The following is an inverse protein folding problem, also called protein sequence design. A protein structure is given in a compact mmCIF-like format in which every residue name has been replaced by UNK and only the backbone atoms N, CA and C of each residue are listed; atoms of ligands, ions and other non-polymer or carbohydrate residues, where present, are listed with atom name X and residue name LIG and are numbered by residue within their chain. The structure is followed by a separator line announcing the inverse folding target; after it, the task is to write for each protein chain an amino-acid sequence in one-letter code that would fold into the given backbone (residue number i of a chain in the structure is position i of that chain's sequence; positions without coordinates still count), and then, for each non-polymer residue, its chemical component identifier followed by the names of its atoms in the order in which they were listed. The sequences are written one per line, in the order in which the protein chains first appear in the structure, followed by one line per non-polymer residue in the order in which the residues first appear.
data_IF_415969880537
#
_entry.id   IF_415969880537
#
_cell.length_a   1.000
_cell.length_b   1.000
_cell.length_c   1.000
_cell.angle_alpha   90.00
_cell.angle_beta   90.00
_cell.angle_gamma   90.00
#
_symmetry.space_group_name_H-M   'P 1'
#
loop_
_entity.id
_entity.type
_entity.pdbx_description
1 polymer ?
#
# COMPACT_ATOMS: atom_id res chain seq x y z
N UNK A 1 19.63 8.04 11.09
CA UNK A 1 19.03 8.45 11.49
C UNK A 1 19.19 8.01 13.02
N UNK A 2 18.34 8.30 14.42
CA UNK A 2 18.59 8.68 15.28
C UNK A 2 17.00 8.00 16.19
N UNK A 3 17.15 6.99 17.16
CA UNK A 3 15.99 6.85 17.98
C UNK A 3 16.44 7.29 19.33
N UNK A 4 15.36 8.53 19.33
CA UNK A 4 15.88 9.52 20.56
C UNK A 4 14.79 8.74 21.83
N UNK A 5 13.56 8.23 22.16
CA UNK A 5 12.73 7.85 22.70
C UNK A 5 12.10 6.72 21.90
N UNK A 6 10.74 6.42 22.57
CA UNK A 6 10.12 4.98 22.17
C UNK A 6 9.32 5.74 20.79
N UNK A 7 8.61 6.98 20.72
CA UNK A 7 7.91 7.50 19.81
C UNK A 7 8.34 9.06 19.47
N UNK A 8 9.87 9.11 19.08
CA UNK A 8 10.44 10.18 18.42
C UNK A 8 11.94 9.57 18.12
N UNK A 9 11.88 10.12 16.67
CA UNK A 9 13.34 9.61 16.03
C UNK A 9 13.57 11.16 15.41
N UNK A 10 15.38 11.27 14.94
CA UNK A 10 15.74 12.45 14.51
C UNK A 10 16.48 11.95 13.27
N UNK A 11 16.57 12.70 12.34
CA UNK A 11 17.06 13.13 11.19
C UNK A 11 18.28 13.71 10.81
N UNK A 12 19.19 13.45 11.06
CA UNK A 12 21.01 14.61 10.30
C UNK A 12 20.75 14.42 9.04
N UNK A 13 20.59 15.30 8.23
CA UNK A 13 20.63 15.59 6.75
C UNK A 13 22.64 16.00 6.78
N UNK A 14 23.42 15.28 5.23
CA UNK A 14 24.76 15.97 5.47
C UNK A 14 24.86 17.21 4.86
N UNK A 15 23.78 18.05 4.21
CA UNK A 15 23.74 19.31 4.19
C UNK A 15 22.08 19.94 3.86
N UNK A 16 21.79 20.81 4.21
CA UNK A 16 20.38 21.48 4.48
C UNK A 16 19.80 20.92 3.02
N UNK A 17 18.49 20.33 3.18
CA UNK A 17 17.91 20.31 1.85
C UNK A 17 15.96 20.41 2.19
N UNK A 18 15.40 21.80 1.31
CA UNK A 18 14.03 21.99 1.72
C UNK A 18 13.11 20.93 1.13
N UNK A 19 13.15 20.04 0.72
CA UNK A 19 12.69 19.12 -0.20
C UNK A 19 12.34 17.39 0.57
N UNK A 20 13.08 17.84 2.25
CA UNK A 20 13.07 16.51 2.66
C UNK A 20 12.07 16.24 3.40
N UNK A 21 10.72 17.25 3.66
CA UNK A 21 9.84 16.76 4.39
C UNK A 21 9.23 16.68 3.34
N UNK A 22 8.96 16.87 2.06
CA UNK A 22 8.13 16.41 0.76
C UNK A 22 8.50 14.83 0.68
N UNK A 23 10.18 14.37 1.12
CA UNK A 23 10.30 13.06 0.36
C UNK A 23 9.48 12.30 1.44
N UNK A 24 9.85 12.62 2.35
CA UNK A 24 9.31 11.75 4.04
C UNK A 24 7.48 11.71 3.33
N UNK A 25 6.92 12.39 2.66
CA UNK A 25 5.38 12.56 1.98
C UNK A 25 5.16 11.87 1.32
N UNK A 26 5.95 11.39 0.33
CA UNK A 26 6.16 10.27 -1.09
C UNK A 26 5.31 8.69 -0.48
N UNK A 27 4.81 8.17 -1.29
CA UNK A 27 4.55 6.22 -1.11
C UNK A 27 5.73 5.96 -0.81
N UNK A 28 6.95 6.18 -1.70
CA UNK A 28 8.62 5.51 -0.93
C UNK A 28 8.82 5.44 0.38
N UNK A 29 8.78 6.52 1.20
CA UNK A 29 8.84 6.72 2.85
C UNK A 29 7.60 5.85 3.34
N UNK A 30 7.12 4.74 2.96
CA UNK A 30 6.05 3.86 3.79
C UNK A 30 6.70 3.32 4.81
N UNK A 31 6.31 3.85 6.10
CA UNK A 31 6.82 2.86 7.16
C UNK A 31 6.25 1.17 7.13
N UNK A 32 7.46 0.05 7.96
CA UNK A 32 7.20 -1.08 7.62
C UNK A 32 7.48 -1.41 9.08
N UNK A 33 6.92 -2.61 8.94
CA UNK A 33 7.09 -3.36 10.58
C UNK A 33 8.50 -3.61 10.68
N UNK A 34 9.02 -3.05 11.87
CA UNK A 34 10.76 -3.73 12.29
C UNK A 34 10.46 -5.05 13.21
N UNK A 35 9.46 -5.57 13.62
CA UNK A 35 9.17 -6.81 14.25
C UNK A 35 9.10 -7.40 13.07
N UNK A 36 8.22 -7.43 12.08
CA UNK A 36 7.66 -8.58 10.99
C UNK A 36 8.95 -8.85 10.18
N UNK A 37 9.82 -8.14 9.93
CA UNK A 37 11.25 -8.09 9.21
C UNK A 37 12.13 -9.13 10.15
N UNK A 38 11.82 -8.88 11.51
CA UNK A 38 13.07 -9.82 12.15
C UNK A 38 12.20 -10.71 12.53
N UNK A 39 11.17 -11.16 12.43
CA UNK A 39 10.67 -12.38 12.11
C UNK A 39 10.64 -13.45 10.76
N UNK A 40 10.93 -12.24 9.80
CA UNK A 40 11.19 -13.06 8.55
C UNK A 40 12.82 -13.28 8.29
N UNK A 41 13.84 -12.44 9.13
CA UNK A 41 15.17 -12.63 8.76
C UNK A 41 15.50 -14.08 9.37
N UNK A 42 14.81 -14.30 11.05
CA UNK A 42 14.96 -15.44 11.82
C UNK A 42 14.40 -16.29 10.84
N UNK A 43 13.40 -16.72 9.79
CA UNK A 43 12.94 -18.00 8.96
C UNK A 43 13.57 -17.61 8.00
N UNK A 44 14.38 -16.88 7.08
CA UNK A 44 15.03 -16.84 6.01
C UNK A 44 14.00 -16.74 4.93
N UNK A 45 13.37 -16.23 5.45
CA UNK A 45 11.87 -15.41 3.98
C UNK A 45 11.78 -13.91 3.96
N UNK A 46 12.63 -12.96 4.10
CA UNK A 46 12.31 -11.67 3.83
C UNK A 46 12.20 -11.56 2.42
N UNK A 47 11.61 -12.27 1.87
CA UNK A 47 11.37 -11.90 0.15
C UNK A 47 9.51 -11.77 0.61
N UNK A 48 9.12 -12.39 1.73
CA UNK A 48 7.74 -12.01 2.06
C UNK A 48 6.90 -10.64 2.74
N UNK A 49 8.51 -9.83 2.74
CA UNK A 49 8.21 -8.32 3.16
C UNK A 49 7.48 -7.85 2.39
N UNK A 50 7.69 -7.50 0.75
CA UNK A 50 7.20 -7.12 -0.31
C UNK A 50 5.85 -8.10 -0.71
N UNK A 51 5.98 -9.07 -0.61
CA UNK A 51 4.58 -10.26 -1.02
C UNK A 51 3.53 -10.19 -0.09
N UNK A 52 3.97 -9.62 1.18
CA UNK A 52 3.00 -9.93 2.09
C UNK A 52 3.40 -9.03 3.19
N UNK A 53 2.68 -7.84 2.99
CA UNK A 53 3.39 -6.91 3.34
C UNK A 53 2.65 -6.81 4.88
N UNK A 54 3.32 -5.88 6.18
CA UNK A 54 2.37 -5.84 6.88
C UNK A 54 2.76 -4.26 7.79
N UNK A 55 1.53 -3.39 7.59
CA UNK A 55 1.50 -1.83 7.36
C UNK A 55 0.14 -1.52 8.43
N UNK A 56 0.09 -0.39 8.41
CA UNK A 56 -0.45 0.47 9.66
C UNK A 56 -1.89 1.24 8.69
N UNK A 57 -1.98 0.93 7.73
CA UNK A 57 -3.03 1.34 6.72
C UNK A 57 -4.42 1.09 6.84
N UNK A 58 -5.31 1.96 6.27
CA UNK A 58 -7.12 1.88 6.42
C UNK A 58 -7.31 0.27 5.31
N UNK A 59 -6.32 -0.34 4.83
CA UNK A 59 -6.48 -1.88 4.36
C UNK A 59 -5.43 -2.80 4.30
N UNK A 60 -5.58 -3.75 4.66
CA UNK A 60 -4.74 -5.04 4.37
C UNK A 60 -4.58 -5.97 3.29
N UNK A 61 -3.72 -6.55 2.80
CA UNK A 61 -3.71 -7.41 2.02
C UNK A 61 -4.57 -8.52 2.82
N UNK A 62 -5.56 -8.94 1.71
CA UNK A 62 -5.96 -10.67 2.20
C UNK A 62 -5.47 -10.96 0.68
N UNK A 63 -5.55 -11.27 -0.49
CA UNK A 63 -5.68 -12.30 -1.52
C UNK A 63 -4.73 -11.42 -2.34
N UNK A 64 -3.62 -11.99 -2.83
CA UNK A 64 -2.95 -11.30 -4.13
C UNK A 64 -3.15 -12.61 -5.41
N UNK A 65 -3.23 -12.35 -6.83
CA UNK A 65 -3.11 -13.13 -7.45
C UNK A 65 -2.27 -12.55 -8.81
N UNK A 66 -0.75 -13.17 -8.64
CA UNK A 66 -0.54 -12.24 -10.49
C UNK A 66 -0.90 -12.45 -11.55
N UNK A 67 -0.80 -10.95 -12.10
CA UNK A 67 -1.70 -10.90 -13.74
C UNK A 67 -3.16 -10.92 -13.05
N UNK A 68 -3.95 -10.81 -12.33
CA UNK A 68 -5.52 -11.55 -11.57
C UNK A 68 -5.90 -9.80 -11.05
N UNK A 69 -5.66 -10.36 -9.58
CA UNK A 69 -6.22 -8.84 -8.28
C UNK A 69 -5.24 -9.21 -7.58
N UNK A 70 -5.59 -7.59 -6.98
CA UNK A 70 -5.37 -7.45 -5.43
C UNK A 70 -6.41 -7.65 -4.98
N UNK A 71 -6.63 -8.09 -3.71
CA UNK A 71 -7.64 -8.16 -2.73
C UNK A 71 -7.09 -7.58 -1.71
N UNK A 72 -7.95 -6.58 -1.23
CA UNK A 72 -7.72 -6.20 0.03
C UNK A 72 -8.74 -5.89 1.11
N UNK A 73 -8.66 -6.47 2.46
CA UNK A 73 -9.66 -6.10 3.49
C UNK A 73 -9.46 -4.67 4.40
N UNK A 74 -10.89 -4.44 4.46
CA UNK A 74 -10.42 -3.80 5.86
C UNK A 74 -9.75 -3.85 7.14
N UNK A 75 -8.97 -2.86 7.81
CA UNK A 75 -8.43 -2.72 8.62
C UNK A 75 -9.34 -1.88 9.78
N UNK A 76 -9.83 -2.83 10.20
CA UNK A 76 -11.27 -2.54 11.53
C UNK A 76 -10.36 -1.82 12.63
N UNK A 77 -9.49 -1.83 13.20
CA UNK A 77 -8.34 -0.96 13.97
C UNK A 77 -7.70 0.29 13.11
N UNK A 78 -8.07 1.11 11.86
CA UNK A 78 -7.15 1.65 11.60
C UNK A 78 -7.36 3.22 12.18
N UNK A 79 -6.40 3.99 12.70
CA UNK A 79 -5.72 5.15 13.48
C UNK A 79 -6.66 6.28 13.14
N UNK A 80 -7.15 5.93 12.19
CA UNK A 80 -7.64 7.83 11.49
C UNK A 80 -9.39 7.47 11.13
N UNK A 81 -9.63 6.41 11.97
CA UNK A 81 -11.10 5.93 11.93
C UNK A 81 -11.64 4.57 10.53
N UNK A 82 -12.46 4.21 10.95
CA UNK A 82 -12.92 2.56 10.59
C UNK A 82 -13.30 3.07 8.82
N UNK A 83 -12.75 2.44 7.89
CA UNK A 83 -13.05 2.62 6.27
C UNK A 83 -14.63 2.22 6.10
N UNK A 84 -15.36 2.92 5.30
CA UNK A 84 -16.60 2.64 5.06
C UNK A 84 -16.98 1.02 4.11
N UNK A 85 -15.56 0.96 3.20
CA UNK A 85 -15.66 -0.14 2.29
C UNK A 85 -15.01 -0.96 3.32
N UNK A 86 -16.00 -2.36 3.17
CA UNK A 86 -15.50 -3.28 3.58
C UNK A 86 -14.32 -4.75 3.32
N UNK A 87 -14.35 -3.93 1.52
CA UNK A 87 -13.46 -4.79 0.34
C UNK A 87 -12.70 -3.96 -0.27
N UNK A 88 -11.78 -4.05 -1.13
CA UNK A 88 -11.42 -3.06 -2.10
C UNK A 88 -10.46 -4.38 -3.25
N UNK A 89 -11.04 -4.34 -4.27
CA UNK A 89 -10.40 -5.24 -5.02
C UNK A 89 -9.86 -4.93 -6.61
N UNK A 90 -9.08 -4.79 -6.36
CA UNK A 90 -7.63 -4.13 -7.79
C UNK A 90 -7.68 -5.66 -8.66
N UNK A 91 -8.28 -5.11 -10.00
CA UNK A 91 -8.19 -5.83 -11.39
C UNK A 91 -7.30 -5.54 -12.06
N UNK A 92 -6.11 -6.82 -12.06
CA UNK A 92 -5.26 -6.52 -12.95
C UNK A 92 -5.50 -7.08 -14.16
N UNK A 93 -6.51 -8.33 -14.67
CA UNK A 93 -6.30 -8.87 -15.48
C UNK A 93 -7.38 -8.48 -16.68
N UNK A 94 -7.66 -7.65 -16.36
CA UNK A 94 -8.66 -6.47 -17.57
C UNK A 94 -7.79 -5.86 -18.60
N UNK A 95 -8.06 -6.05 -19.66
CA UNK A 95 -6.60 -4.72 -20.75
C UNK A 95 -7.42 -4.37 -21.41
N UNK A 96 -7.76 -2.65 -22.25
CA UNK A 96 -8.35 -2.08 -22.80
C UNK A 96 -9.64 -2.12 -22.75
N UNK A 97 -10.48 -2.05 -23.52
CA UNK A 97 -12.10 -2.01 -23.77
C UNK A 97 -12.53 -3.01 -22.69
N UNK A 98 -12.22 -4.14 -22.05
CA UNK A 98 -12.24 -5.11 -21.32
C UNK A 98 -12.60 -3.93 -19.68
N UNK A 99 -12.08 -3.28 -19.59
CA UNK A 99 -12.20 -2.14 -18.26
C UNK A 99 -13.40 -1.31 -18.45
N UNK A 100 -13.28 -1.14 -19.55
CA UNK A 100 -14.72 -0.08 -20.06
C UNK A 100 -15.93 -0.79 -19.62
N UNK A 101 -15.75 -2.03 -20.14
CA UNK A 101 -17.10 -2.74 -20.64
C UNK A 101 -17.38 -3.11 -19.00
N UNK A 102 -16.29 -3.82 -17.78
CA UNK A 102 -16.71 -3.89 -16.27
C UNK A 102 -17.46 -3.12 -15.73
N UNK A 103 -16.99 -1.68 -16.33
CA UNK A 103 -17.55 -0.50 -15.78
C UNK A 103 -18.90 -0.08 -15.89
N UNK A 104 -19.12 -0.64 -17.22
CA UNK A 104 -20.55 -0.30 -17.70
C UNK A 104 -21.63 -1.39 -17.20
N UNK A 105 -21.36 -3.03 -16.87
CA UNK A 105 -21.77 -3.63 -16.47
C UNK A 105 -21.67 -3.62 -14.54
N UNK A 106 -21.00 -2.84 -14.28
CA UNK A 106 -20.90 -2.68 -12.73
C UNK A 106 -20.49 -3.65 -12.59
N UNK A 107 -19.56 -4.53 -13.27
CA UNK A 107 -18.69 -5.28 -12.38
C UNK A 107 -17.17 -4.51 -11.93
N UNK A 108 -16.95 -3.23 -11.78
CA UNK A 108 -16.02 -2.68 -11.39
C UNK A 108 -16.72 -0.95 -11.16
N UNK A 109 -16.72 -0.44 -9.95
CA UNK A 109 -17.15 0.69 -9.46
C UNK A 109 -16.16 1.84 -9.74
N UNK A 110 -14.70 1.63 -10.26
CA UNK A 110 -13.89 2.77 -10.44
C UNK A 110 -13.06 2.11 -11.68
N UNK A 111 -12.50 3.10 -12.58
CA UNK A 111 -11.93 2.48 -14.02
C UNK A 111 -10.85 3.96 -13.60
N UNK A 112 -9.26 2.92 -13.08
CA UNK A 112 -8.17 4.13 -13.52
C UNK A 112 -7.67 4.33 -14.97
N UNK A 113 -7.64 5.41 -15.41
CA UNK A 113 -6.95 6.04 -16.42
C UNK A 113 -8.23 5.55 -17.78
N UNK A 114 -9.10 6.30 -18.05
CA UNK A 114 -9.82 6.16 -18.93
C UNK A 114 -8.80 6.48 -20.18
N UNK A 115 -9.43 5.59 -21.19
CA UNK A 115 -8.96 6.50 -22.39
C UNK A 115 -9.39 7.86 -23.04
N UNK A 116 -8.84 8.17 -23.51
CA UNK A 116 -8.50 9.61 -24.13
C UNK A 116 -9.73 9.73 -25.29
N UNK A 117 -10.71 10.74 -24.88
CA UNK A 117 -12.02 11.32 -25.13
C UNK A 117 -11.76 11.18 -26.55
N UNK A 118 -12.28 10.63 -27.48
CA UNK A 118 -11.73 11.19 -29.36
C UNK A 118 -12.78 11.89 -29.52
#
# INVERSE_FOLDING_TARGET
MRKLDNNTVEFRLTQPDASFLWHLATHYASVMSAEYAAQLSRKDRQELLDRQPVGTGPFQLSEYRAGQFIRLQRHDGFWRGKPLMPQVVVDLGSGGTGRLSKLLTGECDVLACPPPAS
#
